data_IF_759678122154
#
_entry.id   IF_759678122154
#
_cell.length_a   1.000
_cell.length_b   1.000
_cell.length_c   1.000
_cell.angle_alpha   90.00
_cell.angle_beta   90.00
_cell.angle_gamma   90.00
#
_symmetry.space_group_name_H-M   'P 1'
#
loop_
_entity.id
_entity.type
_entity.pdbx_description
1 polymer ?
#
# COMPACT_ATOMS: atom_id res chain seq x y z
N UNK A 1 57.79 -55.01 -5.63
CA UNK A 1 56.93 -53.87 -5.19
C UNK A 1 56.65 -53.02 -4.48
N UNK A 2 56.94 -51.64 -4.62
CA UNK A 2 56.87 -50.97 -3.35
C UNK A 2 55.45 -50.56 -2.95
N UNK A 3 54.70 -50.56 -1.52
CA UNK A 3 53.82 -50.12 -0.91
C UNK A 3 53.66 -48.45 -1.10
N UNK A 4 52.72 -48.28 -1.12
CA UNK A 4 52.41 -46.24 -0.92
C UNK A 4 51.16 -46.07 -0.91
N UNK A 5 50.63 -46.53 0.63
CA UNK A 5 49.30 -45.86 0.85
C UNK A 5 48.91 -44.83 0.86
N UNK A 6 47.82 -43.81 0.64
CA UNK A 6 47.38 -42.78 1.18
C UNK A 6 45.98 -42.68 1.16
N UNK A 7 45.88 -42.47 2.97
CA UNK A 7 44.40 -42.27 3.36
C UNK A 7 44.49 -40.85 3.73
N UNK A 8 43.30 -40.46 2.64
CA UNK A 8 42.58 -39.20 2.71
C UNK A 8 40.95 -39.23 3.53
N UNK A 9 40.91 -38.83 4.84
CA UNK A 9 39.93 -38.51 5.32
C UNK A 9 39.57 -37.31 5.25
N UNK A 10 38.16 -36.84 5.39
CA UNK A 10 37.36 -35.47 5.59
C UNK A 10 36.17 -35.20 4.77
N UNK A 11 35.35 -34.92 5.77
CA UNK A 11 34.10 -33.98 5.89
C UNK A 11 33.11 -33.54 4.48
N UNK A 12 32.18 -34.27 4.88
CA UNK A 12 30.58 -34.12 3.99
C UNK A 12 30.26 -32.39 4.55
N UNK A 13 30.27 -31.44 3.93
CA UNK A 13 29.29 -29.89 4.95
C UNK A 13 28.72 -30.22 3.71
N UNK A 14 27.65 -30.69 4.84
CA UNK A 14 25.93 -30.40 5.16
C UNK A 14 26.04 -28.81 5.42
N UNK A 15 26.35 -28.01 4.51
CA UNK A 15 25.80 -26.95 4.61
C UNK A 15 24.47 -27.12 4.59
N UNK A 16 23.68 -26.64 5.74
CA UNK A 16 22.18 -26.51 5.54
C UNK A 16 21.68 -24.67 5.82
N UNK A 17 21.68 -24.26 4.54
CA UNK A 17 21.30 -23.10 4.35
C UNK A 17 19.77 -23.07 4.85
N UNK A 18 19.73 -22.28 5.99
CA UNK A 18 18.39 -22.17 6.36
C UNK A 18 18.30 -21.14 5.29
N UNK A 19 16.87 -21.09 4.58
CA UNK A 19 16.54 -20.58 3.83
C UNK A 19 15.28 -19.31 4.89
N UNK A 20 16.09 -18.79 5.32
CA UNK A 20 14.58 -17.44 6.00
C UNK A 20 13.90 -17.29 4.92
N UNK A 21 12.96 -17.78 4.93
CA UNK A 21 11.35 -17.67 4.48
C UNK A 21 11.11 -15.86 4.65
N UNK A 22 11.55 -15.03 3.80
CA UNK A 22 10.81 -14.12 3.98
C UNK A 22 9.18 -14.11 3.92
N UNK A 23 8.56 -13.59 4.98
CA UNK A 23 7.40 -13.89 4.85
C UNK A 23 6.68 -13.30 3.62
N UNK A 24 5.82 -14.15 3.18
CA UNK A 24 5.23 -13.71 1.84
C UNK A 24 4.04 -12.72 2.14
N UNK A 25 4.70 -11.54 1.11
CA UNK A 25 4.04 -10.46 0.66
C UNK A 25 2.94 -10.84 0.87
N UNK A 26 1.37 -10.95 1.68
CA UNK A 26 0.49 -11.17 1.30
C UNK A 26 -0.19 -9.38 0.30
N UNK A 27 -0.91 -10.10 -0.93
CA UNK A 27 -1.28 -8.87 -2.13
C UNK A 27 -1.95 -8.15 -0.92
N UNK A 28 -2.09 -6.47 -1.33
CA UNK A 28 -2.72 -5.66 -0.72
C UNK A 28 -4.23 -5.81 -1.70
N UNK A 29 -5.28 -5.26 -0.82
CA UNK A 29 -6.57 -5.48 -0.67
C UNK A 29 -6.93 -4.62 -2.17
N UNK A 30 -7.46 -4.64 -3.34
CA UNK A 30 -7.74 -3.78 -4.44
C UNK A 30 -8.73 -3.00 -4.39
N UNK A 31 -8.38 -1.77 -4.79
CA UNK A 31 -9.35 -0.59 -4.99
C UNK A 31 -10.53 -0.94 -5.86
N UNK A 32 -11.78 -0.74 -5.66
CA UNK A 32 -12.52 -0.93 -6.76
C UNK A 32 -12.40 0.13 -8.08
N UNK A 33 -12.51 -0.27 -8.98
CA UNK A 33 -12.51 0.72 -10.20
C UNK A 33 -13.65 1.74 -10.30
N UNK A 34 -13.32 2.77 -10.34
CA UNK A 34 -14.22 4.12 -10.46
C UNK A 34 -14.49 4.66 -8.73
N UNK A 35 -13.66 4.19 -8.00
CA UNK A 35 -13.27 4.39 -6.62
C UNK A 35 -12.14 5.13 -6.22
N UNK A 36 -12.02 6.06 -5.55
CA UNK A 36 -11.07 6.19 -4.38
C UNK A 36 -10.78 5.58 -3.31
N UNK A 37 -9.61 5.11 -3.06
CA UNK A 37 -10.23 4.55 -1.11
C UNK A 37 -8.39 4.78 -0.72
N UNK A 38 -8.58 4.81 0.45
CA UNK A 38 -7.63 5.10 1.52
C UNK A 38 -7.30 3.26 2.26
N UNK A 39 -5.86 3.02 1.60
CA UNK A 39 -5.50 1.67 2.29
C UNK A 39 -5.02 1.76 3.54
N UNK A 40 -4.63 0.82 4.48
CA UNK A 40 -4.20 1.09 6.05
C UNK A 40 -3.00 0.22 5.17
N UNK A 41 -2.19 0.59 6.28
CA UNK A 41 -0.89 0.48 6.73
C UNK A 41 -0.35 -1.46 6.49
N UNK A 42 -1.58 -2.21 6.81
CA UNK A 42 -1.48 -3.62 6.51
C UNK A 42 -2.18 -4.11 5.28
N UNK A 43 -2.41 -3.18 4.26
CA UNK A 43 -2.46 -3.16 3.01
C UNK A 43 -4.00 -3.93 3.23
N UNK A 44 -4.87 -3.29 3.56
CA UNK A 44 -6.25 -3.55 3.35
C UNK A 44 -6.97 -2.02 3.31
N UNK A 45 -8.12 -2.59 2.33
CA UNK A 45 -9.37 -1.26 2.28
C UNK A 45 -10.52 -1.24 3.66
N UNK A 46 -10.58 -0.70 4.36
CA UNK A 46 -11.80 -0.80 5.19
C UNK A 46 -12.84 -0.21 4.02
N UNK A 47 -14.21 -0.62 4.31
CA UNK A 47 -15.49 -0.60 3.62
C UNK A 47 -15.95 0.93 3.53
N UNK A 48 -15.62 1.78 4.75
CA UNK A 48 -15.72 3.12 5.40
C UNK A 48 -14.68 4.02 4.23
N UNK A 49 -13.83 3.34 3.67
CA UNK A 49 -12.78 4.28 3.06
C UNK A 49 -13.00 3.99 1.65
N UNK A 50 -13.82 3.37 1.08
CA UNK A 50 -14.43 3.32 -0.06
C UNK A 50 -15.27 4.40 -0.94
N UNK A 51 -14.80 5.54 -1.92
CA UNK A 51 -16.00 6.75 -2.11
C UNK A 51 -15.99 6.30 -3.75
N UNK A 52 -17.23 6.26 -3.99
CA UNK A 52 -17.30 6.45 -5.48
C UNK A 52 -18.37 8.12 -5.66
N UNK A 53 -18.97 8.75 -5.25
CA UNK A 53 -19.96 9.83 -5.41
C UNK A 53 -18.24 11.33 -5.92
N UNK A 54 -19.03 12.07 -6.28
CA UNK A 54 -18.13 13.49 -6.50
C UNK A 54 -18.48 14.03 -5.48
N UNK A 55 -17.84 15.01 -4.77
CA UNK A 55 -18.35 15.96 -4.23
C UNK A 55 -16.86 15.66 -2.77
N UNK A 56 -17.61 16.05 -1.37
CA UNK A 56 -16.53 15.83 -0.13
C UNK A 56 -17.30 14.84 0.70
N UNK A 57 -16.16 13.72 1.12
CA UNK A 57 -16.58 12.44 1.61
C UNK A 57 -15.39 13.01 3.36
N UNK A 58 -16.20 13.52 4.57
CA UNK A 58 -15.41 13.45 6.08
C UNK A 58 -14.78 12.31 6.22
N UNK A 59 -13.70 11.79 6.59
CA UNK A 59 -13.08 11.40 7.38
C UNK A 59 -13.17 10.96 9.18
N UNK A 60 -13.66 9.83 9.27
CA UNK A 60 -13.39 9.74 10.49
C UNK A 60 -12.75 8.70 11.01
N UNK A 61 -11.66 8.89 12.36
CA UNK A 61 -10.82 7.82 12.57
C UNK A 61 -10.10 7.25 11.71
N UNK A 62 -9.34 8.31 10.43
CA UNK A 62 -8.12 7.86 9.69
C UNK A 62 -7.17 8.63 10.41
N UNK A 63 -5.91 7.57 10.23
CA UNK A 63 -5.12 8.48 11.28
C UNK A 63 -3.63 7.68 10.61
N UNK A 64 -2.43 8.38 10.66
CA UNK A 64 -1.48 7.95 10.51
C UNK A 64 -1.05 7.72 9.37
N UNK A 65 0.02 7.23 8.82
CA UNK A 65 0.51 7.23 7.28
C UNK A 65 -0.25 6.16 6.42
N UNK A 66 -1.48 6.89 5.17
CA UNK A 66 -1.74 5.97 4.44
C UNK A 66 -1.85 6.23 3.12
N UNK A 67 -1.81 4.81 2.21
CA UNK A 67 -1.88 4.91 0.97
C UNK A 67 -3.19 5.66 0.28
N UNK A 68 -3.31 6.65 -0.18
CA UNK A 68 -4.12 7.26 -1.60
C UNK A 68 -4.11 6.07 -2.63
N UNK A 69 -5.31 5.30 -2.93
CA UNK A 69 -5.57 4.81 -4.26
C UNK A 69 -6.82 4.96 -5.44
N UNK A 70 -6.20 5.82 -6.47
CA UNK A 70 -7.03 6.40 -7.03
C UNK A 70 -7.43 5.07 -8.05
N UNK A 71 -8.41 4.77 -8.42
CA UNK A 71 -8.96 3.50 -9.57
C UNK A 71 -9.92 4.13 -9.96
N UNK A 72 -10.10 5.80 -10.25
CA UNK A 72 -11.42 6.50 -10.91
C UNK A 72 -10.79 6.08 -12.33
N UNK A 73 -12.28 6.35 -13.01
CA UNK A 73 -11.96 6.05 -15.03
C UNK A 73 -12.13 8.05 -15.41
N UNK A 74 -12.20 8.09 -16.59
CA UNK A 74 -12.81 9.10 -17.48
C UNK A 74 -11.68 10.48 -16.85
N UNK A 75 -11.00 10.29 -16.39
CA UNK A 75 -9.69 11.70 -16.05
C UNK A 75 -10.24 11.54 -14.58
N UNK A 76 -11.21 11.45 -14.03
CA UNK A 76 -11.69 11.54 -12.58
C UNK A 76 -10.08 11.80 -11.51
N UNK A 77 -10.76 12.36 -10.60
CA UNK A 77 -9.52 12.78 -9.34
C UNK A 77 -9.80 13.19 -8.24
N UNK A 78 -9.11 13.19 -6.82
CA UNK A 78 -9.28 13.58 -5.59
C UNK A 78 -8.62 14.76 -5.25
N UNK A 79 -8.95 15.82 -4.05
CA UNK A 79 -8.10 16.35 -3.06
C UNK A 79 -8.18 15.73 -2.34
N UNK A 80 -7.38 16.21 -1.21
CA UNK A 80 -7.14 15.73 0.53
C UNK A 80 -7.15 16.94 0.73
N UNK A 81 -8.14 17.37 1.75
CA UNK A 81 -8.55 18.35 2.27
C UNK A 81 -8.05 18.40 3.86
N UNK A 82 -7.67 19.27 4.48
CA UNK A 82 -7.24 19.95 5.79
C UNK A 82 -8.57 20.04 7.01
N UNK A 83 -9.81 20.61 6.00
CA UNK A 83 -10.64 20.79 6.41
C UNK A 83 -11.76 19.63 6.19
N UNK A 84 -13.05 19.92 7.32
CA UNK A 84 -14.30 18.66 7.08
C UNK A 84 -14.91 19.90 5.55
N UNK A 85 -15.74 19.21 4.88
CA UNK A 85 -16.63 19.48 4.16
C UNK A 85 -15.55 20.03 2.59
N UNK A 86 -14.64 19.66 2.22
CA UNK A 86 -14.18 19.97 1.23
C UNK A 86 -12.99 21.05 1.48
N UNK A 87 -12.94 21.59 2.44
CA UNK A 87 -12.33 23.32 2.50
C UNK A 87 -10.55 22.46 3.16
N UNK A 88 -10.00 23.74 2.44
CA UNK A 88 -8.53 24.27 2.66
C UNK A 88 -7.78 22.61 2.20
N UNK A 89 -8.26 22.81 0.64
CA UNK A 89 -7.60 21.47 -0.08
C UNK A 89 -6.42 21.38 -1.26
N UNK A 90 -6.22 20.19 -0.96
CA UNK A 90 -4.82 20.29 -1.96
C UNK A 90 -4.99 20.64 -3.62
N UNK A 91 -4.03 20.67 -4.51
CA UNK A 91 -4.36 20.30 -5.53
C UNK A 91 -5.28 19.23 -6.47
N UNK A 92 -5.62 18.78 -7.30
CA UNK A 92 -6.43 17.65 -7.59
C UNK A 92 -5.25 16.94 -8.27
N UNK A 93 -5.62 15.01 -7.68
CA UNK A 93 -4.63 14.48 -7.94
C UNK A 93 -5.62 13.56 -9.35
N UNK A 94 -4.74 13.29 -10.15
CA UNK A 94 -5.80 12.53 -11.50
C UNK A 94 -4.89 11.50 -12.04
N UNK A 95 -3.77 11.12 -11.32
CA UNK A 95 -3.08 9.58 -11.77
C UNK A 95 -3.88 8.88 -10.89
N UNK A 96 -3.99 7.54 -11.76
CA UNK A 96 -4.43 6.55 -11.42
C UNK A 96 -3.51 5.61 -10.92
N UNK A 97 -4.01 4.69 -9.83
CA UNK A 97 -3.41 3.71 -8.81
C UNK A 97 -2.82 4.17 -7.29
N UNK A 98 -1.45 3.58 -6.95
CA UNK A 98 -1.01 3.92 -5.57
C UNK A 98 -0.70 5.35 -5.47
N UNK A 99 -0.94 6.62 -4.59
CA UNK A 99 0.13 7.25 -4.03
C UNK A 99 1.04 7.11 -3.21
N UNK A 100 2.19 7.93 -2.78
CA UNK A 100 2.93 7.76 -2.20
C UNK A 100 2.25 8.17 -0.48
N UNK A 101 2.97 7.20 0.51
CA UNK A 101 2.44 7.24 2.03
C UNK A 101 2.12 9.02 2.44
N UNK A 102 1.21 8.85 3.24
CA UNK A 102 1.20 10.36 3.88
C UNK A 102 0.68 10.44 5.61
N UNK A 103 0.77 11.39 6.15
CA UNK A 103 0.35 11.25 7.44
C UNK A 103 -1.11 12.04 7.20
N UNK A 104 -2.41 11.04 7.36
CA UNK A 104 -3.67 11.30 7.15
C UNK A 104 -3.96 12.16 8.47
N UNK A 105 -3.60 12.07 9.83
CA UNK A 105 -4.07 12.70 10.63
C UNK A 105 -4.40 14.01 10.75
N UNK A 106 -4.02 15.07 9.91
CA UNK A 106 -4.40 16.16 9.75
C UNK A 106 -5.27 16.54 8.55
N UNK A 107 -5.69 15.46 7.98
CA UNK A 107 -6.63 15.44 7.01
C UNK A 107 -8.15 14.63 7.29
N UNK A 108 -9.24 16.15 7.07
CA UNK A 108 -10.62 15.62 7.80
C UNK A 108 -11.04 15.37 6.37
N UNK A 109 -11.40 15.25 5.16
CA UNK A 109 -12.10 15.08 4.28
C UNK A 109 -11.24 14.83 2.94
N UNK A 110 -11.81 14.07 1.93
CA UNK A 110 -11.32 14.16 0.41
C UNK A 110 -12.71 14.49 -0.32
N UNK A 111 -12.06 14.95 -1.65
CA UNK A 111 -13.01 15.39 -2.66
C UNK A 111 -12.83 14.85 -4.21
N UNK A 112 -14.34 13.99 -4.04
CA UNK A 112 -13.59 13.52 -5.99
C UNK A 112 -14.29 14.14 -6.82
N UNK A 113 -13.53 14.50 -7.86
CA UNK A 113 -13.69 15.56 -8.91
C UNK A 113 -13.92 14.74 -10.18
N UNK A 114 -14.59 15.06 -11.29
CA UNK A 114 -14.68 14.97 -12.30
C UNK A 114 -13.51 15.30 -12.98
#
# INVERSE_FOLDING_TARGET
>A
MRKIAMTVAGAALLVGAGLATAPGAQAATPCPSGAVCIRETNGTILSKNIFYSYGAHNLSNVTGYRVVVNSQTGGAGFQECLGYNGTNCSPVYRATGDYAAIDYTPINSLVLVP
#
